data_IF_011936796931
#
_entry.id   IF_011936796931
#
_cell.length_a   1.000
_cell.length_b   1.000
_cell.length_c   1.000
_cell.angle_alpha   90.00
_cell.angle_beta   90.00
_cell.angle_gamma   90.00
#
_symmetry.space_group_name_H-M   'P 1'
#
loop_
_entity.id
_entity.type
_entity.pdbx_description
1 polymer ?
#
# COMPACT_ATOMS: atom_id res chain seq x y z
N UNK A 1 -26.21 0.95 -8.30
CA UNK A 1 -25.84 -0.74 -7.47
C UNK A 1 -24.13 -0.98 -7.55
N UNK A 2 -24.23 -0.58 -5.84
CA UNK A 2 -23.30 -1.02 -5.24
C UNK A 2 -22.43 -2.01 -5.03
N UNK A 3 -20.97 -2.00 -6.09
CA UNK A 3 -19.70 -2.97 -6.54
C UNK A 3 -19.38 -3.57 -5.06
N UNK A 4 -19.42 -4.65 -4.48
CA UNK A 4 -19.09 -5.25 -3.15
C UNK A 4 -17.66 -4.61 -2.99
N UNK A 5 -17.33 -4.30 -2.03
CA UNK A 5 -16.19 -3.30 -1.38
C UNK A 5 -14.84 -4.58 -1.41
N UNK A 6 -14.29 -4.62 -2.80
CA UNK A 6 -13.19 -5.90 -2.91
C UNK A 6 -12.00 -5.09 -2.03
N UNK A 7 -11.81 -5.43 -0.78
CA UNK A 7 -10.87 -5.79 0.37
C UNK A 7 -9.73 -6.89 -0.90
N UNK A 8 -8.55 -5.87 -0.69
CA UNK A 8 -6.76 -6.79 -1.61
C UNK A 8 -7.06 -7.66 -0.22
N UNK A 9 -7.73 -8.76 -0.32
CA UNK A 9 -7.40 -9.90 0.19
C UNK A 9 -6.16 -10.80 -0.78
N UNK A 10 -5.57 -11.22 -0.11
CA UNK A 10 -4.30 -12.05 -0.75
C UNK A 10 -5.80 -13.42 -1.30
N UNK A 11 -5.07 -14.09 -2.52
CA UNK A 11 -5.72 -15.03 -3.20
C UNK A 11 -6.09 -15.94 -2.21
N UNK A 12 -7.43 -16.46 -1.71
CA UNK A 12 -7.20 -17.66 -1.27
C UNK A 12 -6.91 -18.79 -1.01
N UNK A 13 -6.06 -19.68 -0.46
CA UNK A 13 -6.22 -20.91 -0.82
C UNK A 13 -7.17 -21.67 -0.97
N UNK A 14 -7.53 -21.92 -2.47
CA UNK A 14 -8.34 -22.52 -2.69
C UNK A 14 -8.52 -23.92 -3.01
N UNK A 15 -9.28 -25.27 -2.69
CA UNK A 15 -9.20 -26.54 -2.20
C UNK A 15 -9.38 -26.65 -3.46
N UNK A 16 -8.63 -28.23 -4.08
CA UNK A 16 -8.74 -28.72 -5.48
C UNK A 16 -8.96 -30.59 -5.31
N UNK A 17 -8.38 -30.70 -4.26
CA UNK A 17 -8.10 -31.88 -3.77
C UNK A 17 -7.75 -32.75 -4.98
N UNK A 18 -7.02 -32.25 -6.41
CA UNK A 18 -6.16 -33.03 -7.36
C UNK A 18 -5.07 -33.63 -7.14
N UNK A 19 -4.33 -33.58 -6.17
CA UNK A 19 -3.09 -33.83 -5.80
C UNK A 19 -3.42 -35.60 -5.71
N UNK A 20 -2.22 -35.97 -4.75
CA UNK A 20 -2.07 -38.00 -4.36
C UNK A 20 -2.73 -38.60 -3.66
N UNK A 21 -3.36 -37.45 -3.07
CA UNK A 21 -4.20 -37.85 -1.78
C UNK A 21 -5.63 -36.75 -1.45
N UNK A 22 -6.03 -36.84 0.02
CA UNK A 22 -7.33 -36.05 0.08
C UNK A 22 -6.49 -35.06 1.41
N UNK A 23 -5.17 -34.95 1.13
CA UNK A 23 -5.13 -34.38 2.86
C UNK A 23 -4.54 -33.00 2.64
N UNK A 24 -4.69 -31.86 3.53
CA UNK A 24 -4.59 -30.65 4.11
C UNK A 24 -3.11 -30.08 3.43
N UNK A 25 -2.50 -31.48 4.28
CA UNK A 25 -1.02 -30.62 3.94
C UNK A 25 -0.25 -30.84 3.03
N UNK A 26 -0.66 -31.42 2.21
CA UNK A 26 -0.43 -31.56 0.51
C UNK A 26 -1.01 -30.74 -0.32
N UNK A 27 0.62 -29.69 -0.97
CA UNK A 27 0.49 -28.76 -1.47
C UNK A 27 0.04 -28.39 -3.23
N UNK A 28 0.25 -29.78 -3.53
CA UNK A 28 -1.15 -29.69 -5.15
C UNK A 28 -1.95 -30.06 -4.98
N UNK A 29 -2.47 -29.97 -3.77
CA UNK A 29 -4.60 -30.22 -3.58
C UNK A 29 -4.76 -28.82 -3.18
N UNK A 30 -4.01 -28.05 -3.64
CA UNK A 30 -4.59 -26.18 -3.52
C UNK A 30 -3.90 -25.97 -4.85
N UNK A 31 -5.14 -25.02 -5.32
CA UNK A 31 -5.00 -24.24 -6.48
C UNK A 31 -3.49 -22.96 -6.58
N UNK A 32 -2.76 -22.95 -5.12
CA UNK A 32 -1.98 -22.07 -5.41
C UNK A 32 -0.62 -22.91 -5.36
N UNK A 33 -0.67 -24.39 -5.24
CA UNK A 33 0.61 -25.45 -5.29
C UNK A 33 0.90 -25.20 -3.85
N UNK A 34 0.25 -24.48 -2.79
CA UNK A 34 0.85 -24.21 -1.60
C UNK A 34 -0.07 -24.46 -0.16
N UNK A 35 0.27 -25.09 0.47
CA UNK A 35 -0.47 -25.50 2.02
C UNK A 35 -0.68 -24.28 2.55
N UNK A 36 -2.08 -23.98 2.69
CA UNK A 36 -2.38 -22.85 4.09
C UNK A 36 -1.83 -22.73 4.82
N UNK A 37 -1.22 -21.20 5.08
CA UNK A 37 -0.29 -21.34 6.59
C UNK A 37 -1.60 -20.04 7.12
N UNK A 38 -0.69 -19.75 8.54
CA UNK A 38 -1.38 -19.28 9.60
C UNK A 38 -1.65 -17.45 8.71
N UNK A 39 -2.74 -17.42 9.08
CA UNK A 39 -3.58 -15.74 8.51
C UNK A 39 -3.97 -15.97 7.35
N UNK A 40 -4.12 -17.59 6.59
CA UNK A 40 -4.70 -17.19 5.12
C UNK A 40 -5.92 -17.61 5.43
N UNK A 41 -7.04 -17.19 4.20
CA UNK A 41 -8.32 -17.48 4.04
C UNK A 41 -8.01 -18.61 2.79
N UNK A 42 -9.17 -19.53 3.31
CA UNK A 42 -9.09 -21.13 3.27
C UNK A 42 -10.32 -21.04 2.28
N UNK A 43 -10.66 -21.13 1.22
CA UNK A 43 -11.57 -21.32 -0.10
C UNK A 43 -12.42 -23.37 -0.41
N UNK A 44 -13.51 -23.22 -0.24
CA UNK A 44 -13.85 -24.18 -0.92
C UNK A 44 -14.94 -24.14 -1.41
N UNK A 45 -15.34 -24.06 -2.62
CA UNK A 45 -16.03 -24.00 -3.65
C UNK A 45 -16.25 -24.53 -4.52
N UNK A 46 -16.90 -24.43 -5.90
CA UNK A 46 -17.34 -25.06 -6.98
C UNK A 46 -16.29 -26.19 -7.83
N UNK A 47 -14.78 -25.74 -7.32
CA UNK A 47 -13.78 -25.96 -7.52
C UNK A 47 -13.31 -27.49 -7.73
N UNK A 48 -14.34 -27.78 -6.69
CA UNK A 48 -14.09 -29.40 -6.06
C UNK A 48 -15.20 -29.80 -5.46
N UNK A 49 -15.83 -30.70 -5.74
CA UNK A 49 -16.68 -31.89 -4.70
C UNK A 49 -15.92 -33.28 -4.41
N UNK A 50 -14.52 -32.76 -4.23
CA UNK A 50 -13.65 -34.08 -3.43
C UNK A 50 -13.45 -33.65 -2.01
N UNK A 51 -13.68 -34.51 -0.95
CA UNK A 51 -13.36 -34.41 0.38
C UNK A 51 -11.94 -34.04 0.87
N UNK A 52 -11.95 -33.60 2.19
CA UNK A 52 -10.73 -33.15 2.62
C UNK A 52 -10.33 -33.50 4.08
N UNK A 53 -9.16 -33.77 4.47
CA UNK A 53 -8.61 -34.78 5.47
C UNK A 53 -8.11 -33.02 5.84
N UNK A 54 -8.50 -32.59 6.71
CA UNK A 54 -7.58 -31.44 7.49
C UNK A 54 -6.92 -32.26 8.75
N UNK A 55 -5.30 -32.00 8.22
CA UNK A 55 -4.22 -33.10 8.95
C UNK A 55 -2.85 -32.43 9.56
N UNK A 56 -2.95 -30.86 9.67
CA UNK A 56 -2.11 -30.42 10.17
C UNK A 56 -2.68 -28.63 11.12
N UNK A 57 -2.20 -28.76 11.91
CA UNK A 57 -2.20 -27.36 12.63
C UNK A 57 -2.18 -25.86 11.99
N UNK A 58 -3.25 -24.67 12.17
CA UNK A 58 -3.38 -23.32 11.39
C UNK A 58 -4.02 -22.64 12.16
N UNK A 59 -3.55 -21.57 12.23
CA UNK A 59 -4.47 -20.19 12.90
C UNK A 59 -5.03 -19.48 11.31
N UNK A 60 -5.99 -20.05 10.81
CA UNK A 60 -6.69 -18.75 9.60
C UNK A 60 -7.61 -18.14 9.99
N UNK A 61 -7.19 -17.12 8.88
CA UNK A 61 -8.34 -15.39 9.10
C UNK A 61 -9.87 -15.74 8.50
N UNK A 62 -9.81 -16.63 7.87
CA UNK A 62 -11.50 -17.23 7.74
C UNK A 62 -11.54 -18.53 6.78
N UNK A 63 -12.56 -19.37 6.93
CA UNK A 63 -12.54 -20.82 6.51
C UNK A 63 -13.84 -19.91 5.82
N UNK A 64 -14.31 -20.26 4.32
CA UNK A 64 -14.97 -20.35 3.76
C UNK A 64 -15.56 -21.36 2.80
N UNK A 65 -16.37 -21.98 2.93
CA UNK A 65 -17.56 -22.99 2.43
C UNK A 65 -18.33 -22.32 1.96
N UNK A 66 -18.52 -22.17 0.37
CA UNK A 66 -19.85 -21.82 -0.51
C UNK A 66 -20.61 -23.12 -0.86
N UNK A 67 -22.16 -23.11 -0.52
CA UNK A 67 -23.34 -23.94 -0.94
C UNK A 67 -22.74 -25.08 -2.30
N UNK A 68 -21.62 -24.33 -3.10
CA UNK A 68 -21.84 -25.39 -4.32
C UNK A 68 -20.06 -26.23 -4.13
N UNK A 69 -19.80 -26.45 -2.85
CA UNK A 69 -18.89 -27.49 -2.69
C UNK A 69 -19.67 -28.35 -1.81
N UNK A 70 -19.50 -29.46 -2.53
CA UNK A 70 -20.20 -31.13 -1.84
C UNK A 70 -19.24 -32.09 -1.35
N UNK A 71 -18.23 -32.07 -1.38
CA UNK A 71 -17.40 -32.50 -0.28
C UNK A 71 -17.19 -32.27 0.96
N UNK A 72 -16.71 -33.58 2.21
CA UNK A 72 -16.76 -33.14 3.27
C UNK A 72 -15.45 -32.89 3.82
N UNK A 73 -15.26 -31.97 4.80
CA UNK A 73 -14.09 -31.61 5.35
C UNK A 73 -14.18 -32.25 6.88
N UNK A 74 -13.43 -32.99 6.48
CA UNK A 74 -12.91 -33.84 7.87
C UNK A 74 -11.73 -33.20 8.87
N UNK A 75 -12.06 -32.57 9.68
CA UNK A 75 -10.44 -32.46 10.98
C UNK A 75 -10.03 -33.58 11.70
N UNK A 76 -8.79 -33.93 11.41
CA UNK A 76 -8.20 -35.34 12.07
C UNK A 76 -7.65 -34.83 13.63
N UNK A 77 -7.54 -35.94 14.22
CA UNK A 77 -7.97 -35.86 15.87
C UNK A 77 -6.67 -35.18 16.44
N UNK A 78 -5.57 -35.41 15.46
CA UNK A 78 -4.48 -34.74 15.80
C UNK A 78 -4.11 -33.11 15.21
N UNK A 79 -4.74 -32.72 14.46
CA UNK A 79 -4.72 -31.48 14.03
C UNK A 79 -6.23 -30.43 14.82
N UNK A 80 -5.21 -29.21 14.39
CA UNK A 80 -5.86 -28.29 15.03
C UNK A 80 -6.27 -27.12 14.07
N UNK A 81 -7.69 -26.78 13.42
CA UNK A 81 -8.14 -25.66 12.65
C UNK A 81 -8.50 -24.62 13.30
N UNK A 82 -8.12 -23.66 13.55
CA UNK A 82 -8.35 -22.55 14.89
C UNK A 82 -8.23 -21.20 13.58
N UNK A 83 -10.13 -20.85 13.61
CA UNK A 83 -9.97 -19.81 12.76
C UNK A 83 -9.83 -18.51 14.03
N UNK A 84 -9.14 -17.53 13.68
CA UNK A 84 -8.27 -16.55 14.26
C UNK A 84 -9.63 -15.51 15.06
N UNK A 85 -9.96 -15.54 16.02
CA UNK A 85 -10.66 -14.63 16.71
C UNK A 85 -10.18 -13.16 17.34
N UNK A 86 -10.96 -12.14 16.20
CA UNK A 86 -10.33 -10.96 16.63
C UNK A 86 -10.69 -10.60 17.72
N UNK A 87 -9.41 -10.06 18.22
CA UNK A 87 -9.45 -9.23 19.80
C UNK A 87 -9.96 -8.14 19.49
N UNK A 88 -11.20 -8.02 20.48
CA UNK A 88 -12.15 -6.71 19.71
C UNK A 88 -12.16 -5.54 21.11
N UNK A 89 -11.39 -4.31 20.72
CA UNK A 89 -11.43 -3.28 21.75
C UNK A 89 -13.07 -3.06 22.15
N UNK A 90 -13.64 -2.92 23.53
CA UNK A 90 -14.33 -2.63 24.11
C UNK A 90 -14.75 -0.84 24.78
N UNK A 91 -13.53 -1.01 25.49
CA UNK A 91 -13.22 0.61 26.27
C UNK A 91 -13.89 0.29 27.51
N UNK A 92 -14.79 -1.22 27.95
CA UNK A 92 -15.54 -1.06 28.80
C UNK A 92 -14.69 -1.30 30.56
N UNK A 93 -13.59 -1.09 30.27
CA UNK A 93 -12.51 -0.82 31.45
C UNK A 93 -12.47 0.17 32.45
N UNK A 94 -12.09 0.64 33.28
CA UNK A 94 -12.09 1.49 33.92
C UNK A 94 -11.05 2.70 33.76
N UNK A 95 -10.13 2.46 32.32
CA UNK A 95 -9.34 3.19 31.88
C UNK A 95 -9.19 2.89 30.24
N UNK A 96 -8.39 3.90 29.87
CA UNK A 96 -8.04 3.74 28.47
C UNK A 96 -6.87 2.87 27.70
N UNK A 97 -6.49 2.29 28.53
CA UNK A 97 -4.84 1.02 28.74
C UNK A 97 -5.68 -0.16 27.87
N UNK A 98 -4.72 -0.33 26.58
CA UNK A 98 -4.49 -1.49 25.91
C UNK A 98 -4.16 -2.90 27.24
N UNK A 99 -3.26 -2.38 28.10
CA UNK A 99 -2.97 -3.40 29.01
C UNK A 99 -3.43 -3.53 29.90
N UNK A 100 -4.72 -3.21 29.75
CA UNK A 100 -5.77 -3.57 30.90
C UNK A 100 -6.90 -4.67 30.06
N UNK A 101 -7.07 -5.94 30.67
CA UNK A 101 -7.80 -6.73 30.18
C UNK A 101 -9.16 -6.58 29.91
N UNK A 102 -9.92 -5.64 31.36
CA UNK A 102 -11.19 -5.29 30.99
C UNK A 102 -11.89 -4.10 30.00
N UNK A 103 -11.07 -3.51 28.96
CA UNK A 103 -10.68 -2.84 27.83
C UNK A 103 -11.53 -3.86 26.88
N UNK A 104 -11.20 -5.32 26.71
CA UNK A 104 -11.02 -6.12 25.64
C UNK A 104 -12.11 -6.93 25.10
N UNK A 105 -12.73 -7.15 24.49
CA UNK A 105 -14.13 -7.90 24.83
C UNK A 105 -13.45 -9.64 25.18
N UNK A 106 -14.41 -10.03 26.40
CA UNK A 106 -14.41 -11.71 26.75
C UNK A 106 -12.86 -11.70 27.95
N UNK A 107 -12.61 -9.76 28.18
CA UNK A 107 -11.19 -9.83 29.12
C UNK A 107 -9.58 -10.17 28.83
N UNK A 108 -9.62 -10.25 27.18
CA UNK A 108 -8.83 -10.90 26.38
C UNK A 108 -7.65 -10.10 25.72
N UNK A 109 -6.55 -9.72 26.35
CA UNK A 109 -5.84 -9.01 25.94
C UNK A 109 -5.39 -9.58 24.35
N UNK A 110 -4.73 -8.58 23.58
CA UNK A 110 -4.27 -8.97 22.40
C UNK A 110 -2.48 -9.31 22.52
N UNK A 111 -1.99 -10.45 22.11
CA UNK A 111 -1.12 -10.97 21.85
C UNK A 111 -0.24 -11.00 20.50
N UNK A 112 1.23 -10.91 20.13
CA UNK A 112 1.13 -11.03 19.30
C UNK A 112 0.94 -11.72 17.97
N UNK A 113 0.92 -11.16 17.24
CA UNK A 113 0.12 -12.23 16.09
C UNK A 113 -1.46 -12.34 15.90
N UNK A 114 -1.87 -11.69 17.14
CA UNK A 114 -3.78 -11.92 17.06
C UNK A 114 -3.61 -10.19 15.94
N UNK A 115 -4.93 -10.87 15.76
CA UNK A 115 -6.13 -9.48 14.39
C UNK A 115 -6.75 -8.75 15.90
N UNK A 116 -6.56 -7.60 15.84
CA UNK A 116 -7.07 -6.51 16.48
C UNK A 116 -8.27 -5.39 16.29
N UNK A 117 -9.16 -5.58 16.47
CA UNK A 117 -10.37 -4.72 16.03
C UNK A 117 -11.29 -4.18 17.03
N UNK A 118 -11.37 -2.53 16.48
CA UNK A 118 -12.11 -0.98 17.01
C UNK A 118 -13.52 -1.26 16.07
N UNK A 119 -14.33 -1.43 16.95
CA UNK A 119 -15.68 -1.21 16.17
C UNK A 119 -16.61 -0.88 16.64
N UNK A 120 -17.95 -0.35 16.56
CA UNK A 120 -19.19 -0.14 17.31
C UNK A 120 -19.12 0.61 18.52
N UNK A 121 -17.73 1.61 18.75
CA UNK A 121 -17.53 1.90 20.18
C UNK A 121 -17.10 3.40 19.96
N UNK A 122 -17.07 4.54 20.34
CA UNK A 122 -16.74 5.84 20.91
C UNK A 122 -15.24 5.70 21.31
N UNK A 123 -15.14 4.84 22.43
CA UNK A 123 -14.17 4.56 23.37
C UNK A 123 -12.52 4.52 22.84
N UNK A 124 -11.77 5.60 23.28
CA UNK A 124 -9.98 5.75 23.19
C UNK A 124 -9.48 5.06 23.78
N UNK A 125 -8.72 4.58 23.37
CA UNK A 125 -7.51 3.69 23.72
C UNK A 125 -6.00 4.37 23.37
N UNK A 126 -5.42 3.82 24.73
CA UNK A 126 -4.24 4.22 24.65
C UNK A 126 -3.14 2.75 24.77
N UNK A 127 -2.59 2.74 23.48
CA UNK A 127 -2.07 1.79 22.75
C UNK A 127 -0.07 1.79 23.72
N UNK A 128 -0.31 1.15 24.98
CA UNK A 128 0.59 0.98 25.72
C UNK A 128 0.95 -0.74 25.65
N UNK A 129 1.18 -1.57 24.81
CA UNK A 129 1.40 -2.90 25.08
C UNK A 129 2.43 -3.11 23.60
N UNK A 130 3.96 -3.80 24.07
CA UNK A 130 4.91 -3.99 22.82
C UNK A 130 4.81 -5.34 22.42
N UNK A 131 3.71 -5.52 21.70
CA UNK A 131 3.44 -6.46 20.89
C UNK A 131 3.27 -6.52 19.62
N UNK A 132 3.32 -7.21 18.41
CA UNK A 132 3.06 -6.86 17.19
C UNK A 132 1.69 -8.01 16.79
N UNK A 133 0.79 -7.29 16.62
CA UNK A 133 -0.70 -7.56 16.15
C UNK A 133 -0.41 -7.90 14.56
N UNK A 134 -0.93 -8.71 14.29
CA UNK A 134 -0.85 -9.77 12.56
C UNK A 134 -1.44 -8.16 12.13
N UNK A 135 -2.42 -8.16 12.29
CA UNK A 135 -3.78 -6.68 11.76
C UNK A 135 -3.98 -5.57 12.84
N UNK A 136 -4.51 -4.26 12.54
CA UNK A 136 -5.15 -3.78 13.40
C UNK A 136 -6.41 -2.95 12.22
N UNK A 137 -7.78 -3.14 12.26
CA UNK A 137 -8.66 -2.66 12.24
C UNK A 137 -9.96 -1.88 12.84
N UNK A 138 -9.98 -0.47 12.68
CA UNK A 138 -10.84 0.21 12.81
C UNK A 138 -12.11 -0.23 11.45
N UNK A 139 -13.48 -0.04 12.61
CA UNK A 139 -14.30 -0.20 11.64
C UNK A 139 -15.11 1.38 11.47
N UNK A 140 -15.66 1.79 10.27
CA UNK A 140 -16.21 2.95 10.22
C UNK A 140 -17.43 3.57 11.14
N UNK A 141 -17.82 2.40 12.05
CA UNK A 141 -18.44 2.99 13.12
C UNK A 141 -17.71 2.97 14.48
N UNK A 142 -16.52 3.36 14.05
CA UNK A 142 -15.64 3.83 15.30
C UNK A 142 -14.80 5.01 15.81
N UNK A 143 -15.63 5.57 16.56
CA UNK A 143 -15.23 7.31 16.67
C UNK A 143 -13.83 7.26 18.00
N UNK A 144 -13.84 6.40 18.37
CA UNK A 144 -12.10 6.81 18.69
C UNK A 144 -11.27 7.79 18.98
N UNK A 145 -10.20 7.58 19.66
CA UNK A 145 -8.44 7.64 19.17
C UNK A 145 -7.61 6.49 19.83
N UNK A 146 -6.91 5.98 19.06
CA UNK A 146 -6.36 4.85 18.72
C UNK A 146 -4.63 6.15 19.67
N UNK A 147 -4.21 6.32 20.41
CA UNK A 147 -2.90 6.65 21.24
C UNK A 147 -1.53 5.47 20.85
N UNK A 148 -0.92 5.73 20.43
CA UNK A 148 0.19 4.97 20.29
C UNK A 148 1.43 5.39 20.71
N UNK A 149 1.92 4.48 21.88
CA UNK A 149 2.98 5.39 23.02
C UNK A 149 4.04 4.71 22.90
N UNK A 150 3.99 3.19 22.29
CA UNK A 150 5.23 2.68 22.07
C UNK A 150 5.41 2.75 20.37
N UNK A 151 6.64 2.47 19.58
CA UNK A 151 6.80 1.69 18.21
C UNK A 151 5.72 0.43 17.81
N UNK A 152 5.20 0.58 16.91
CA UNK A 152 4.23 -0.58 16.21
C UNK A 152 4.53 -1.00 15.18
N UNK A 153 4.45 -2.32 15.39
CA UNK A 153 5.14 -3.17 14.38
C UNK A 153 3.65 -4.15 13.53
N UNK A 154 3.30 -4.12 12.35
CA UNK A 154 2.13 -4.82 12.05
C UNK A 154 2.39 -5.84 10.96
N UNK A 155 2.22 -6.85 11.15
CA UNK A 155 3.11 -7.96 9.65
C UNK A 155 1.78 -7.69 8.66
N UNK A 156 0.92 -7.74 8.94
CA UNK A 156 -0.10 -7.70 7.56
C UNK A 156 -1.30 -6.19 7.81
N UNK A 157 -1.91 -5.89 7.46
CA UNK A 157 -2.74 -4.63 6.93
C UNK A 157 -3.21 -4.09 8.48
N UNK A 158 -2.85 -2.67 7.83
CA UNK A 158 -3.32 -1.69 8.74
C UNK A 158 -4.71 -0.95 8.39
N UNK A 159 -5.59 -0.98 8.77
CA UNK A 159 -6.89 -0.28 7.94
C UNK A 159 -7.63 0.50 9.17
N UNK A 160 -7.68 1.95 9.10
CA UNK A 160 -8.18 3.06 9.48
C UNK A 160 -9.45 2.86 8.88
N UNK A 161 -11.15 2.41 9.09
CA UNK A 161 -11.80 2.82 8.30
C UNK A 161 -12.74 4.13 8.89
N UNK A 162 -12.78 3.84 10.53
CA UNK A 162 -13.46 5.27 11.22
C UNK A 162 -12.36 5.39 12.55
N UNK A 163 -12.48 6.78 13.15
CA UNK A 163 -12.18 7.15 13.99
C UNK A 163 -10.46 7.73 13.99
N UNK A 164 -9.32 7.58 14.72
CA UNK A 164 -7.92 8.50 14.57
C UNK A 164 -6.95 7.39 15.07
N UNK A 165 -6.22 7.23 14.09
CA UNK A 165 -4.98 6.50 14.96
C UNK A 165 -4.01 8.13 14.75
N UNK A 166 -3.65 8.24 16.00
CA UNK A 166 -2.09 9.30 16.81
C UNK A 166 -1.63 8.27 17.22
N UNK A 167 -0.05 8.70 16.05
CA UNK A 167 1.28 8.10 16.37
C UNK A 167 2.35 8.56 17.68
N UNK A 168 1.78 10.00 17.86
CA UNK A 168 2.39 10.90 18.76
C UNK A 168 4.04 10.69 18.89
N UNK A 169 4.37 10.51 17.60
CA UNK A 169 5.99 10.66 16.98
C UNK A 169 6.73 9.24 17.35
N UNK A 170 5.40 8.00 17.34
CA UNK A 170 6.16 7.05 17.51
C UNK A 170 6.68 6.10 16.33
N UNK A 171 7.51 5.22 15.09
CA UNK A 171 7.51 4.60 14.34
C UNK A 171 6.03 3.81 14.15
N UNK A 172 6.35 3.82 12.69
CA UNK A 172 4.98 2.65 12.66
C UNK A 172 5.75 1.64 11.56
N UNK A 173 5.51 0.27 11.35
CA UNK A 173 6.11 -0.72 10.62
C UNK A 173 5.08 -1.27 10.27
N UNK A 174 4.49 -1.17 8.70
CA UNK A 174 3.17 -2.22 8.44
C UNK A 174 4.31 -3.06 7.29
N UNK A 175 3.97 -4.20 7.37
CA UNK A 175 4.52 -4.91 6.01
C UNK A 175 3.09 -5.54 5.02
N UNK A 176 1.88 -5.56 5.55
CA UNK A 176 0.97 -5.44 4.46
C UNK A 176 0.78 -3.96 4.30
N UNK A 177 -0.49 -3.98 3.53
CA UNK A 177 -1.39 -2.60 3.16
C UNK A 177 -1.42 -1.21 3.80
N UNK A 178 -1.52 0.12 3.90
CA UNK A 178 -2.34 0.78 4.49
C UNK A 178 -3.65 1.49 3.92
N UNK A 179 -4.85 1.00 4.33
CA UNK A 179 -6.22 2.10 4.19
C UNK A 179 -6.25 3.10 5.57
N UNK A 180 -6.76 4.06 4.65
CA UNK A 180 -7.44 4.95 5.26
C UNK A 180 -8.61 5.42 5.02
N UNK A 181 -9.82 4.61 4.97
CA UNK A 181 -10.59 5.01 5.02
C UNK A 181 -11.41 6.18 5.30
N UNK A 182 -12.47 6.49 4.42
CA UNK A 182 -13.32 7.70 4.41
C UNK A 182 -13.53 8.52 5.38
N UNK A 183 -14.01 7.94 6.87
CA UNK A 183 -13.95 8.52 7.93
C UNK A 183 -12.85 8.19 8.81
N UNK A 184 -11.63 7.50 8.51
CA UNK A 184 -10.73 7.23 9.17
C UNK A 184 -9.47 8.38 8.93
N UNK A 185 -8.89 8.44 10.01
CA UNK A 185 -7.97 9.92 10.51
C UNK A 185 -6.35 8.99 10.88
N UNK A 186 -5.55 9.17 10.41
CA UNK A 186 -4.37 9.13 10.33
C UNK A 186 -3.28 10.24 10.99
N UNK A 187 -2.96 10.31 11.80
CA UNK A 187 -2.15 11.73 12.34
C UNK A 187 -0.72 11.37 12.84
N UNK A 188 0.37 11.05 11.57
CA UNK A 188 1.77 11.17 11.84
C UNK A 188 2.60 11.62 12.86
N UNK A 189 2.32 12.84 13.03
CA UNK A 189 3.13 13.80 14.08
C UNK A 189 4.66 13.46 13.26
N UNK A 190 5.15 13.41 14.28
CA UNK A 190 7.03 13.22 13.80
C UNK A 190 7.50 12.02 13.85
N UNK A 191 6.39 11.02 13.43
CA UNK A 191 6.92 9.01 12.93
C UNK A 191 7.52 9.47 11.60
N UNK A 192 8.05 7.55 12.05
CA UNK A 192 8.87 7.31 10.97
C UNK A 192 7.35 5.87 9.82
N UNK A 193 7.29 6.26 9.25
CA UNK A 193 6.09 5.25 8.65
C UNK A 193 6.59 5.20 7.48
N UNK A 194 7.29 3.31 8.11
CA UNK A 194 7.75 1.85 7.08
C UNK A 194 6.73 1.15 6.55
N UNK A 195 6.39 1.35 4.99
CA UNK A 195 5.45 0.53 4.99
C UNK A 195 5.77 -0.38 3.44
N UNK A 196 5.66 -2.00 3.59
CA UNK A 196 5.78 -2.68 2.52
C UNK A 196 4.81 -3.17 1.58
N UNK A 197 2.97 -2.63 2.20
CA UNK A 197 2.51 -2.92 0.99
C UNK A 197 1.68 -1.47 0.19
N UNK A 198 0.35 -1.60 -0.34
CA UNK A 198 0.32 -0.14 -0.65
C UNK A 198 -0.21 0.82 0.14
N UNK A 199 -0.10 1.95 0.08
CA UNK A 199 -0.56 2.68 0.04
C UNK A 199 -2.26 3.79 -0.69
N UNK A 200 -3.06 2.97 0.61
CA UNK A 200 -4.43 4.22 -0.24
C UNK A 200 -4.96 4.70 1.04
N UNK A 201 -5.52 6.18 0.66
CA UNK A 201 -6.05 7.05 1.03
C UNK A 201 -7.25 7.42 0.86
N UNK A 202 -8.60 7.07 1.13
CA UNK A 202 -9.79 8.11 0.78
C UNK A 202 -10.17 8.87 1.73
N UNK A 203 -9.79 8.44 3.54
CA UNK A 203 -9.65 9.88 4.07
C UNK A 203 -8.91 10.49 4.48
N UNK A 204 -8.60 10.73 5.90
CA UNK A 204 -7.44 12.10 6.10
C UNK A 204 -6.22 11.44 6.79
N UNK A 205 -4.93 11.84 5.86
CA UNK A 205 -3.81 11.40 6.42
C UNK A 205 -3.02 13.15 7.10
N UNK A 206 -3.15 13.27 8.09
CA UNK A 206 -2.24 14.28 8.68
C UNK A 206 -0.94 14.17 9.20
N UNK A 207 0.19 14.74 7.75
CA UNK A 207 1.24 14.23 7.86
C UNK A 207 2.36 14.79 9.31
N UNK A 208 1.61 15.81 9.55
CA UNK A 208 2.85 16.55 10.48
C UNK A 208 4.13 16.65 9.89
N UNK A 209 4.70 15.98 10.44
CA UNK A 209 6.48 16.23 10.00
C UNK A 209 7.08 14.36 10.18
N UNK A 210 6.39 13.96 9.83
CA UNK A 210 6.36 12.48 9.49
C UNK A 210 6.60 11.80 7.83
N UNK A 211 8.01 11.16 8.30
CA UNK A 211 8.22 10.44 7.20
C UNK A 211 7.94 9.14 6.64
N UNK A 212 7.07 9.23 5.30
CA UNK A 212 6.65 7.62 5.16
C UNK A 212 7.60 7.19 4.16
N UNK A 213 8.39 5.85 4.12
CA UNK A 213 8.89 5.27 4.09
C UNK A 213 8.52 4.04 2.37
N UNK A 214 8.44 4.13 1.59
CA UNK A 214 8.02 2.83 1.01
C UNK A 214 9.04 2.02 0.36
N UNK A 215 8.98 0.85 1.10
CA UNK A 215 10.11 0.07 1.43
C UNK A 215 10.14 -1.74 0.39
N UNK A 216 8.42 -2.17 0.61
CA UNK A 216 8.01 -3.31 -0.56
C UNK A 216 7.90 -3.02 -1.96
N UNK A 217 7.77 -4.03 -3.01
CA UNK A 217 8.15 -4.22 -4.24
C UNK A 217 7.15 -3.88 -4.93
N UNK A 218 6.78 -3.10 -5.88
CA UNK A 218 5.46 -2.96 -6.78
C UNK A 218 3.95 -2.39 -6.17
N UNK A 219 5.24 -1.21 -5.08
CA UNK A 219 3.67 -0.85 -5.01
C UNK A 219 2.76 0.31 -5.69
N UNK A 220 1.80 0.70 -4.92
CA UNK A 220 0.75 1.32 -5.41
C UNK A 220 0.32 2.57 -4.94
N UNK A 221 0.82 3.92 -4.70
CA UNK A 221 -0.04 4.70 -3.84
C UNK A 221 -1.17 5.08 -4.77
N UNK A 222 -2.61 5.41 -4.14
CA UNK A 222 -3.75 5.13 -3.85
C UNK A 222 -4.51 6.91 -3.47
N UNK A 223 -5.67 7.22 -4.16
CA UNK A 223 -5.67 8.88 -3.79
C UNK A 223 -5.21 9.90 -3.35
N UNK A 224 -5.53 11.07 -3.14
CA UNK A 224 -4.81 12.00 -2.76
C UNK A 224 -3.96 12.08 -1.71
N UNK A 225 -3.06 12.47 -1.43
CA UNK A 225 -2.28 12.67 -0.25
C UNK A 225 -1.17 13.40 -0.22
N UNK A 226 -1.10 14.19 0.95
CA UNK A 226 -0.19 15.33 1.47
C UNK A 226 1.39 14.44 2.68
N UNK A 227 2.31 14.45 1.62
CA UNK A 227 3.05 13.82 2.42
C UNK A 227 4.29 14.76 2.91
N UNK A 228 5.08 14.66 4.58
CA UNK A 228 5.72 15.82 4.30
C UNK A 228 7.17 15.13 4.52
N UNK A 229 7.74 14.16 3.80
CA UNK A 229 8.62 13.28 3.37
C UNK A 229 8.11 11.87 3.21
N UNK A 230 8.82 11.85 1.89
CA UNK A 230 8.11 10.80 1.22
C UNK A 230 9.06 10.02 0.35
N UNK A 231 9.81 8.59 0.59
CA UNK A 231 11.19 8.41 0.11
C UNK A 231 10.47 6.67 0.05
N UNK A 232 11.14 6.66 -1.65
CA UNK A 232 11.40 5.17 -2.24
C UNK A 232 12.35 4.68 -2.66
N UNK A 233 13.26 4.24 -1.66
CA UNK A 233 15.19 3.45 -2.72
C UNK A 233 14.83 2.30 -3.38
N UNK A 234 15.08 1.78 -4.22
CA UNK A 234 15.07 0.51 -4.69
C UNK A 234 16.41 0.31 -5.16
N UNK A 235 17.07 -1.02 -5.13
CA UNK A 235 18.05 -1.54 -4.25
C UNK A 235 18.12 -2.50 -5.84
N UNK A 236 16.89 -2.95 -6.36
CA UNK A 236 17.02 -3.96 -7.77
C UNK A 236 15.80 -3.65 -8.70
N UNK A 237 15.64 -3.56 -9.99
CA UNK A 237 14.13 -3.44 -10.65
C UNK A 237 13.78 -3.52 -9.90
N UNK A 238 12.55 -1.98 -10.21
CA UNK A 238 11.07 -2.45 -8.92
C UNK A 238 10.12 -0.94 -9.35
N UNK A 239 9.17 -1.06 -9.53
CA UNK A 239 8.04 -0.25 -9.70
C UNK A 239 7.11 0.55 -8.59
N UNK A 240 6.68 1.68 -8.93
CA UNK A 240 5.99 2.50 -7.90
C UNK A 240 4.93 2.97 -8.80
N UNK A 241 3.83 2.86 -8.42
CA UNK A 241 2.73 3.01 -9.33
C UNK A 241 1.64 4.21 -8.50
N UNK A 242 1.15 5.09 -9.45
CA UNK A 242 -0.06 5.74 -8.63
C UNK A 242 -0.52 6.01 -9.41
N UNK A 243 -2.25 6.27 -8.64
CA UNK A 243 -3.32 5.88 -9.28
C UNK A 243 -3.91 7.50 -9.97
N UNK A 244 -4.14 7.42 -11.34
CA UNK A 244 -4.48 8.09 -12.20
C UNK A 244 -5.52 9.29 -11.93
N UNK A 245 -5.29 10.51 -12.53
CA UNK A 245 -6.16 11.44 -11.68
C UNK A 245 -5.75 11.98 -10.00
N UNK A 246 -4.90 11.18 -9.72
CA UNK A 246 -4.53 11.71 -7.92
C UNK A 246 -3.51 12.48 -7.79
N UNK A 247 -3.44 13.39 -7.07
CA UNK A 247 -1.92 14.14 -7.02
C UNK A 247 -1.15 14.01 -4.97
N UNK A 248 -0.15 13.38 -5.61
CA UNK A 248 0.72 13.58 -4.08
C UNK A 248 1.42 14.54 -3.97
N UNK A 249 1.15 15.72 -2.62
CA UNK A 249 1.97 16.41 -2.53
C UNK A 249 3.01 15.99 -1.78
N UNK A 250 4.20 16.41 -1.63
CA UNK A 250 5.16 16.64 -0.41
C UNK A 250 5.61 17.71 -0.54
N UNK A 251 5.59 18.21 0.86
CA UNK A 251 5.99 19.57 1.58
C UNK A 251 7.30 19.95 1.81
N UNK A 252 7.88 18.88 2.72
CA UNK A 252 9.70 18.68 2.57
C UNK A 252 10.88 17.77 1.67
N UNK A 253 10.69 16.97 1.89
CA UNK A 253 11.25 15.70 0.82
C UNK A 253 10.85 14.97 0.17
N UNK A 254 10.99 15.18 -1.26
CA UNK A 254 11.18 14.00 -1.94
C UNK A 254 11.96 12.90 -2.12
N UNK A 255 12.59 11.84 -2.09
CA UNK A 255 13.35 10.68 -2.32
C UNK A 255 12.45 9.96 -3.34
N UNK A 256 13.26 9.43 -4.68
CA UNK A 256 12.84 8.80 -5.72
C UNK A 256 14.56 8.37 -6.29
N UNK A 257 14.51 6.73 -5.75
CA UNK A 257 16.22 6.57 -6.31
C UNK A 257 15.61 5.04 -6.79
N UNK A 258 16.44 5.07 -8.02
CA UNK A 258 16.57 3.25 -8.46
C UNK A 258 18.46 2.92 -8.24
N UNK A 259 18.87 3.07 -8.88
CA UNK A 259 19.76 2.08 -9.10
C UNK A 259 20.60 2.04 -10.88
N UNK A 260 21.49 2.69 -10.80
CA UNK A 260 22.20 2.22 -12.61
C UNK A 260 22.07 0.68 -12.98
N UNK A 261 21.13 0.91 -14.29
CA UNK A 261 21.15 -0.74 -15.18
C UNK A 261 19.86 -1.26 -14.35
N UNK A 262 19.41 -0.48 -12.81
CA UNK A 262 18.23 -1.14 -12.13
C UNK A 262 17.72 0.10 -11.28
N UNK A 263 16.85 0.70 -12.87
CA UNK A 263 15.68 2.16 -12.79
C UNK A 263 14.53 1.51 -11.61
N UNK A 264 14.08 2.43 -11.02
CA UNK A 264 12.94 2.75 -10.35
C UNK A 264 12.08 2.98 -11.58
N UNK A 265 10.70 2.34 -11.93
CA UNK A 265 9.84 2.60 -12.64
C UNK A 265 8.84 3.33 -11.84
N UNK A 266 8.56 4.57 -12.69
CA UNK A 266 7.21 5.44 -11.45
C UNK A 266 5.90 5.45 -13.09
N UNK A 267 4.97 4.78 -12.46
CA UNK A 267 4.22 4.60 -13.59
C UNK A 267 2.46 5.05 -12.85
N UNK A 268 1.86 5.24 -13.99
CA UNK A 268 0.39 5.50 -13.76
C UNK A 268 -0.35 4.21 -13.34
N UNK A 269 -1.62 3.81 -12.99
CA UNK A 269 -2.28 2.80 -13.01
C UNK A 269 -2.90 2.84 -14.32
N UNK A 270 -3.92 3.60 -14.66
CA UNK A 270 -4.20 3.47 -16.25
C UNK A 270 -3.74 4.04 -17.45
N UNK A 271 -3.58 3.58 -18.56
CA UNK A 271 -2.73 4.07 -19.68
C UNK A 271 -3.13 5.40 -19.86
N UNK A 272 -2.59 6.35 -20.29
CA UNK A 272 -2.48 7.28 -21.40
C UNK A 272 -3.16 8.49 -20.37
N UNK A 273 -3.55 7.99 -18.99
CA UNK A 273 -4.00 8.92 -17.85
C UNK A 273 -2.95 9.06 -16.91
N UNK A 274 -2.14 10.75 -16.80
CA UNK A 274 -1.39 11.09 -16.47
C UNK A 274 -2.05 11.53 -14.78
N UNK A 275 -0.89 10.35 -13.58
CA UNK A 275 -0.84 10.88 -11.83
C UNK A 275 -0.39 11.92 -11.84
N UNK A 276 -0.38 12.33 -10.74
CA UNK A 276 -0.01 13.96 -10.74
C UNK A 276 1.17 14.30 -9.47
N UNK A 277 1.92 14.84 -9.23
CA UNK A 277 2.65 15.06 -8.09
C UNK A 277 3.11 16.75 -8.18
N UNK A 278 2.95 16.97 -6.52
CA UNK A 278 3.61 18.93 -6.31
C UNK A 278 4.59 18.88 -5.37
N UNK A 279 5.91 18.09 -5.42
CA UNK A 279 6.92 18.47 -4.64
C UNK A 279 7.03 20.12 -4.44
N UNK A 280 7.24 20.31 -3.93
CA UNK A 280 7.07 21.35 -2.97
C UNK A 280 8.71 21.74 -1.60
N UNK A 281 9.42 21.05 -1.50
CA UNK A 281 10.75 20.98 -1.40
C UNK A 281 11.54 20.40 -1.92
N UNK A 282 12.68 19.76 -0.85
CA UNK A 282 13.90 18.97 -1.62
C UNK A 282 13.28 17.77 -2.48
N UNK A 283 13.98 17.97 -3.88
CA UNK A 283 14.36 16.32 -4.63
C UNK A 283 15.35 15.53 -5.03
N UNK A 284 15.21 14.48 -4.28
CA UNK A 284 16.49 13.59 -4.72
C UNK A 284 15.68 12.25 -5.48
N UNK A 285 16.44 13.00 -6.52
CA UNK A 285 15.42 11.69 -7.87
C UNK A 285 16.88 11.38 -8.62
N UNK A 286 16.89 10.63 -8.51
CA UNK A 286 18.10 9.51 -9.51
C UNK A 286 17.55 8.04 -10.12
N UNK A 287 17.82 7.58 -10.99
CA UNK A 287 18.08 6.64 -11.76
C UNK A 287 16.41 6.27 -11.81
N UNK A 288 15.61 6.94 -12.84
CA UNK A 288 14.22 6.56 -12.62
C UNK A 288 13.58 6.37 -14.22
N UNK A 289 13.07 5.81 -14.27
CA UNK A 289 12.07 5.57 -15.34
C UNK A 289 10.63 6.39 -15.09
N UNK A 290 10.27 7.42 -15.55
CA UNK A 290 8.99 7.98 -15.54
C UNK A 290 8.01 7.67 -16.64
N UNK A 291 6.95 7.66 -16.62
CA UNK A 291 5.77 7.61 -17.37
C UNK A 291 4.46 8.12 -17.14
N UNK A 292 3.57 9.19 -18.28
CA UNK A 292 2.64 9.46 -17.64
C UNK A 292 2.27 9.88 -16.27
N UNK A 293 3.03 11.22 -16.15
CA UNK A 293 3.74 11.58 -14.57
C UNK A 293 3.34 13.67 -15.26
N UNK A 294 2.27 13.96 -14.46
CA UNK A 294 1.95 15.42 -14.61
C UNK A 294 2.86 16.24 -13.00
N UNK A 295 3.54 16.71 -13.14
CA UNK A 295 4.22 17.49 -12.14
C UNK A 295 3.84 18.89 -12.23
N UNK A 296 3.09 18.92 -11.24
CA UNK A 296 2.00 20.92 -11.32
C UNK A 296 2.53 21.25 -10.16
N UNK A 297 3.99 21.06 -9.59
CA UNK A 297 4.56 22.76 -8.95
C UNK A 297 5.05 23.55 -10.38
N UNK A 298 5.57 24.39 -9.71
CA UNK A 298 5.80 25.02 -11.15
C UNK A 298 7.11 25.17 -11.45
N UNK A 299 8.27 24.68 -10.46
CA UNK A 299 9.32 24.07 -10.54
C UNK A 299 9.69 23.01 -11.20
N UNK A 300 10.62 22.80 -12.20
CA UNK A 300 10.74 21.37 -12.83
C UNK A 300 11.39 19.97 -11.85
N UNK A 301 10.95 18.91 -12.17
CA UNK A 301 11.28 18.05 -11.31
C UNK A 301 12.87 17.54 -12.03
N UNK A 302 13.90 17.81 -11.72
CA UNK A 302 15.51 17.51 -11.74
C UNK A 302 15.39 15.85 -11.76
N UNK A 303 15.69 15.05 -13.19
CA UNK A 303 15.73 13.89 -12.98
C UNK A 303 16.80 13.91 -14.06
N UNK A 304 18.09 14.13 -13.74
CA UNK A 304 19.09 13.88 -14.59
C UNK A 304 19.69 12.27 -15.11
N UNK A 305 19.29 11.64 -14.74
CA UNK A 305 19.39 10.09 -14.73
C UNK A 305 18.57 9.03 -15.17
N UNK A 306 17.51 9.81 -15.34
CA UNK A 306 15.99 10.00 -15.67
C UNK A 306 16.01 8.93 -17.04
N UNK A 307 15.00 8.43 -17.71
CA UNK A 307 14.49 7.92 -18.41
C UNK A 307 12.90 8.32 -18.80
N UNK A 308 12.51 9.61 -19.89
CA UNK A 308 11.36 10.03 -20.38
C UNK A 308 10.49 8.34 -21.12
N UNK A 309 9.59 8.12 -20.56
CA UNK A 309 8.86 7.40 -21.10
C UNK A 309 7.38 7.58 -21.75
N UNK A 310 7.31 8.86 -21.90
CA UNK A 310 6.23 9.84 -22.96
C UNK A 310 5.06 10.00 -21.62
N UNK A 311 4.44 11.35 -21.82
CA UNK A 311 3.31 11.64 -21.59
C UNK A 311 3.63 12.65 -19.90
N UNK A 312 5.09 12.80 -19.78
CA UNK A 312 5.82 13.25 -18.62
C UNK A 312 4.90 14.91 -19.09
N UNK A 313 5.04 15.72 -17.89
CA UNK A 313 5.02 17.07 -18.02
C UNK A 313 5.76 17.39 -16.52
N UNK A 314 7.08 18.73 -16.56
CA UNK A 314 7.40 19.60 -15.90
C UNK A 314 8.35 18.77 -15.00
N UNK A 315 9.18 17.78 -15.67
CA UNK A 315 10.02 17.43 -15.79
C UNK A 315 11.27 17.42 -16.54
N UNK A 316 12.45 17.26 -15.81
CA UNK A 316 13.65 17.82 -16.69
C UNK A 316 14.74 16.55 -16.68
N UNK A 317 14.81 16.17 -17.77
CA UNK A 317 15.59 14.23 -17.79
C UNK A 317 17.42 14.56 -18.09
N UNK A 318 17.83 15.94 -17.76
CA UNK A 318 18.94 16.15 -18.11
C UNK A 318 19.52 16.57 -20.07
N UNK A 319 18.60 15.99 -20.66
CA UNK A 319 19.25 15.71 -22.20
C UNK A 319 18.45 17.00 -22.58
N UNK A 320 17.63 17.72 -22.25
CA UNK A 320 17.44 18.99 -22.59
C UNK A 320 18.42 20.65 -22.48
N UNK A 321 19.79 19.68 -22.46
CA UNK A 321 20.72 21.34 -22.62
C UNK A 321 20.86 21.77 -24.40
N UNK A 322 19.39 22.14 -24.90
CA UNK A 322 19.60 23.38 -25.45
C UNK A 322 20.02 24.64 -24.65
N UNK A 323 21.19 24.86 -24.61
CA UNK A 323 21.52 26.03 -23.99
C UNK A 323 21.92 27.10 -24.70
N UNK A 324 20.51 27.78 -25.29
CA UNK A 324 20.51 29.05 -26.14
C UNK A 324 21.33 30.20 -25.24
N UNK A 325 22.82 29.85 -25.54
CA UNK A 325 23.50 31.31 -25.23
C UNK A 325 23.15 32.22 -25.66
N UNK A 326 22.57 33.17 -25.34
CA UNK A 326 21.81 34.33 -25.98
C UNK A 326 23.25 35.24 -26.75
N UNK A 327 23.46 35.02 -27.83
CA UNK A 327 24.76 35.92 -28.51
C UNK A 327 24.06 36.04 -30.06
N UNK A 328 23.20 36.95 -30.10
CA UNK A 328 23.19 37.96 -31.57
C UNK A 328 22.62 37.03 -32.73
N UNK A 329 21.76 36.84 -32.63
CA UNK A 329 21.45 36.90 -34.20
C UNK A 329 21.12 35.90 -35.48
N UNK A 330 20.69 34.93 -35.13
CA UNK A 330 20.60 33.74 -35.82
C UNK A 330 20.08 32.68 -35.35
N UNK A 331 19.01 32.51 -36.15
CA UNK A 331 17.28 31.53 -36.28
C UNK A 331 18.15 30.08 -36.61
N UNK A 332 18.22 29.51 -35.71
CA UNK A 332 18.40 27.63 -35.59
C UNK A 332 17.76 26.64 -34.89
N UNK A 333 16.97 26.19 -35.97
CA UNK A 333 15.68 24.91 -35.54
C UNK A 333 16.34 24.09 -34.63
N UNK A 334 15.26 24.28 -33.40
CA UNK A 334 15.90 23.23 -32.27
C UNK A 334 15.24 21.74 -32.61
N UNK A 335 16.41 20.78 -33.47
CA UNK A 335 15.91 19.25 -33.42
C UNK A 335 15.52 18.72 -32.26
N UNK A 336 14.02 18.41 -31.73
CA UNK A 336 13.03 17.34 -30.95
C UNK A 336 13.02 16.14 -31.94
N UNK A 337 14.19 14.88 -31.69
CA UNK A 337 14.14 13.74 -32.87
C UNK A 337 12.69 13.22 -31.93
N UNK A 338 11.43 13.47 -32.54
CA UNK A 338 10.52 12.59 -32.35
C UNK A 338 9.10 12.78 -32.96
N UNK A 339 9.26 13.72 -34.24
CA UNK A 339 7.95 12.86 -35.08
C UNK A 339 8.12 13.94 -36.15
N UNK A 340 8.57 12.95 -37.60
CA UNK A 340 8.23 14.35 -38.78
C UNK A 340 6.65 14.70 -39.03
N UNK A 341 6.36 15.78 -39.29
CA UNK A 341 5.64 16.66 -40.42
C UNK A 341 6.34 17.53 -41.07
N UNK A 342 6.40 17.13 -42.65
CA UNK A 342 6.88 17.99 -43.32
C UNK A 342 6.13 19.25 -43.31
N UNK A 343 6.61 20.28 -43.28
CA UNK A 343 6.04 21.39 -44.20
C UNK A 343 7.27 21.78 -44.93
N UNK A 344 7.22 22.15 -45.78
CA UNK A 344 7.63 23.08 -47.25
C UNK A 344 7.18 24.27 -47.12
N UNK A 345 8.57 25.21 -46.39
CA UNK A 345 8.40 26.23 -46.49
C UNK A 345 9.42 27.54 -46.98
N UNK A 346 9.27 27.85 -48.51
CA UNK A 346 10.26 28.44 -49.13
C UNK A 346 10.92 29.95 -48.15
N UNK A 347 12.28 29.41 -48.75
CA UNK A 347 12.70 30.90 -48.20
C UNK A 347 12.72 32.26 -49.71
N UNK A 348 12.69 33.14 -48.75
CA UNK A 348 12.59 34.31 -49.70
C UNK A 348 13.66 35.23 -48.51
N UNK A 349 14.69 35.10 -48.85
CA UNK A 349 15.70 36.63 -48.43
C UNK A 349 15.73 37.85 -49.71
N UNK A 350 15.27 39.00 -49.40
CA UNK A 350 15.03 40.30 -50.02
C UNK A 350 16.71 40.84 -49.70
N UNK A 351 17.45 41.18 -50.27
CA UNK A 351 18.15 42.26 -49.85
C UNK A 351 18.48 43.63 -48.92
#
# INVERSE_FOLDING_TARGET
MALPLFMCTAIPATWTGTGPDMLASTASNWVTMHTPGDGDTVLFNETSGKDCMWDFTVSLNALMVTSEYSGTITISPSASLILREFIKWSGGGTDSLASNPANWAGNKLPQSNDGVLFEGTDEDCIWDLEISPHFIRTGADYGGTITVLSPLSIPGNLTVDGGILLLSGRGLTVSGAILIGTKGTIQGGSSIIVLNGNWENRGTFHHGTSSVILNGSNQIISGNSSFYNLAKNASVEDSLYFEADTTQIIINNLTLQGKSNNLLSLRSTAVYQQWAINPQGSRTIEYIDVKDSNNVNSVMIPAPHGTDSLNNTGWNFGNDQCSCLWNRGLVHTCRSDGIHAAMKGRSIFRE
#
